data_IF_760074326872
#
_entry.id   IF_760074326872
#
_cell.length_a   1.000
_cell.length_b   1.000
_cell.length_c   1.000
_cell.angle_alpha   90.00
_cell.angle_beta   90.00
_cell.angle_gamma   90.00
#
_symmetry.space_group_name_H-M   'P 1'
#
loop_
_entity.id
_entity.type
_entity.pdbx_description
1 polymer ?
#
# COMPACT_ATOMS: atom_id res chain seq x y z
N UNK A 1 -26.94 -11.97 8.70
CA UNK A 1 -28.09 -12.56 8.07
C UNK A 1 -28.81 -11.20 8.15
N UNK A 2 -30.13 -11.21 7.04
CA UNK A 2 -30.58 -9.75 7.16
C UNK A 2 -30.24 -8.55 6.91
N UNK A 3 -29.06 -9.03 6.41
CA UNK A 3 -28.14 -7.20 5.70
C UNK A 3 -28.31 -7.75 4.00
N UNK A 4 -28.66 -6.33 3.59
CA UNK A 4 -28.93 -6.00 1.71
C UNK A 4 -27.64 -6.23 1.22
N UNK A 5 -26.60 -5.78 1.72
CA UNK A 5 -25.23 -5.73 1.50
C UNK A 5 -24.05 -6.03 2.23
N UNK A 6 -23.03 -6.81 2.02
CA UNK A 6 -21.30 -6.61 2.84
C UNK A 6 -20.49 -6.38 1.79
N UNK A 7 -19.99 -5.14 2.76
CA UNK A 7 -18.55 -4.93 2.26
C UNK A 7 -17.19 -5.79 3.30
N UNK A 8 -16.90 -5.94 2.61
CA UNK A 8 -15.97 -6.48 2.80
C UNK A 8 -14.03 -7.02 2.58
N UNK A 9 -13.28 -6.62 3.06
CA UNK A 9 -12.08 -7.29 2.93
C UNK A 9 -11.76 -8.54 3.72
N UNK A 10 -11.06 -9.17 2.02
CA UNK A 10 -10.82 -10.70 1.81
C UNK A 10 -9.02 -11.08 2.88
N UNK A 11 -9.04 -11.39 3.58
CA UNK A 11 -7.86 -11.71 4.19
C UNK A 11 -7.09 -12.86 3.31
N UNK A 12 -7.95 -13.63 2.43
CA UNK A 12 -7.20 -14.58 1.68
C UNK A 12 -7.99 -14.65 0.26
N UNK A 13 -7.62 -14.72 -1.00
CA UNK A 13 -8.78 -14.55 -2.01
C UNK A 13 -9.63 -15.95 -2.44
N UNK A 14 -9.50 -16.61 -1.09
CA UNK A 14 -9.97 -17.51 -2.05
C UNK A 14 -10.35 -18.57 -0.80
N UNK A 15 -11.58 -19.65 -0.64
CA UNK A 15 -12.24 -20.07 0.32
C UNK A 15 -13.80 -19.34 0.32
N UNK A 16 -14.08 -18.11 -0.14
CA UNK A 16 -15.59 -17.63 -0.59
C UNK A 16 -16.00 -18.06 -1.44
N UNK A 17 -16.53 -19.24 -1.76
CA UNK A 17 -17.13 -19.64 -2.97
C UNK A 17 -18.47 -19.98 -2.73
N UNK A 18 -18.76 -20.61 -1.37
CA UNK A 18 -19.88 -20.93 -0.59
C UNK A 18 -20.60 -19.51 -0.18
N UNK A 19 -19.75 -18.59 0.27
CA UNK A 19 -20.39 -17.37 0.49
C UNK A 19 -21.07 -16.65 -0.23
N UNK A 20 -20.21 -16.10 -1.88
CA UNK A 20 -20.98 -15.90 -3.14
C UNK A 20 -22.09 -16.04 -3.42
N UNK A 21 -21.54 -17.83 -3.32
CA UNK A 21 -23.19 -18.53 -3.80
C UNK A 21 -24.56 -18.54 -3.14
N UNK A 22 -24.21 -18.27 -1.52
CA UNK A 22 -25.00 -17.59 -0.48
C UNK A 22 -25.76 -17.01 -1.05
N UNK A 23 -24.92 -15.63 -0.30
CA UNK A 23 -25.25 -14.48 -1.19
C UNK A 23 -26.21 -14.27 -2.05
N UNK A 24 -25.90 -14.45 -3.45
CA UNK A 24 -26.26 -14.61 -4.69
C UNK A 24 -28.07 -15.38 -4.42
N UNK A 25 -27.64 -16.49 -3.50
CA UNK A 25 -29.46 -17.18 -3.44
C UNK A 25 -30.45 -16.17 -2.60
N UNK A 26 -29.34 -15.14 -1.42
CA UNK A 26 -30.80 -14.25 -1.10
C UNK A 26 -30.72 -12.83 -1.03
N UNK A 27 -30.13 -12.70 -2.59
CA UNK A 27 -29.75 -11.12 -3.38
C UNK A 27 -28.95 -10.00 -2.14
N UNK A 28 -27.90 -10.85 -1.93
CA UNK A 28 -27.49 -9.94 -0.78
C UNK A 28 -26.11 -9.27 -2.01
N UNK A 29 -26.07 -8.35 -2.03
CA UNK A 29 -24.21 -7.79 -2.70
C UNK A 29 -23.47 -8.28 -2.21
N UNK A 30 -22.17 -8.50 -2.40
CA UNK A 30 -20.85 -8.62 -1.44
C UNK A 30 -19.48 -7.56 -2.87
N UNK A 31 -19.71 -7.25 -1.61
CA UNK A 31 -18.65 -5.67 -2.59
C UNK A 31 -16.98 -6.27 -1.69
N UNK A 32 -16.27 -7.05 -2.08
CA UNK A 32 -14.70 -7.32 -2.26
C UNK A 32 -14.28 -5.97 -1.66
N UNK A 33 -13.16 -5.34 -0.97
CA UNK A 33 -12.44 -3.84 -1.40
C UNK A 33 -11.12 -3.98 -0.45
N UNK A 34 -9.90 -3.28 -1.42
CA UNK A 34 -8.88 -3.59 -0.64
C UNK A 34 -8.04 -4.80 -0.84
N UNK A 35 -8.64 -5.12 0.22
CA UNK A 35 -7.90 -7.16 -0.76
C UNK A 35 -9.29 -8.06 -0.89
N UNK A 36 -8.64 -8.30 -2.31
CA UNK A 36 -9.77 -8.59 -3.09
C UNK A 36 -10.14 -10.38 -3.13
N UNK A 37 -10.98 -10.81 -3.68
CA UNK A 37 -10.97 -12.39 -4.35
C UNK A 37 -10.29 -12.48 -5.55
N UNK A 38 -9.81 -13.49 -5.86
CA UNK A 38 -9.62 -14.92 -7.33
C UNK A 38 -10.77 -15.28 -7.55
N UNK A 39 -11.44 -14.37 -8.07
CA UNK A 39 -12.95 -14.50 -9.12
C UNK A 39 -14.13 -13.43 -9.66
N UNK A 40 -14.52 -13.89 -10.94
CA UNK A 40 -15.40 -13.00 -11.51
C UNK A 40 -16.72 -12.91 -11.05
N UNK A 41 -16.91 -13.37 -10.07
CA UNK A 41 -18.46 -13.75 -9.62
C UNK A 41 -19.19 -12.14 -8.62
N UNK A 42 -18.43 -11.63 -8.36
CA UNK A 42 -18.73 -10.19 -7.86
C UNK A 42 -18.29 -9.09 -7.94
N UNK A 43 -18.61 -8.05 -7.58
CA UNK A 43 -17.94 -6.64 -7.84
C UNK A 43 -16.97 -6.35 -7.03
N UNK A 44 -15.87 -5.66 -7.07
CA UNK A 44 -15.00 -4.72 -6.48
C UNK A 44 -14.35 -3.62 -6.21
N UNK A 45 -13.63 -3.32 -5.49
CA UNK A 45 -13.49 -2.18 -5.37
C UNK A 45 -11.84 -2.09 -4.73
N UNK A 46 -10.76 -1.67 -5.80
CA UNK A 46 -9.12 -1.48 -5.48
C UNK A 46 -8.27 -1.21 -6.35
N UNK A 47 -7.57 -1.23 -5.79
CA UNK A 47 -6.46 -0.13 -6.87
C UNK A 47 -5.86 -1.40 -7.60
N UNK A 48 -4.95 -0.54 -8.58
CA UNK A 48 -3.83 -1.56 -9.00
C UNK A 48 -2.75 -1.94 -8.53
N UNK A 49 -2.44 -3.58 -7.23
CA UNK A 49 -1.89 -3.96 -6.92
C UNK A 49 -0.06 -3.92 -7.33
N UNK A 50 -0.64 -4.44 -8.53
CA UNK A 50 1.01 -4.77 -9.48
C UNK A 50 1.29 -3.68 -10.05
N UNK A 51 0.54 -2.85 -10.45
CA UNK A 51 1.23 -1.77 -11.16
C UNK A 51 1.74 -0.42 -10.04
N UNK A 52 1.29 -0.89 -8.57
CA UNK A 52 1.95 -0.56 -7.39
C UNK A 52 3.35 -0.96 -7.28
N UNK A 53 3.32 -1.99 -6.86
CA UNK A 53 4.53 -2.84 -7.02
C UNK A 53 5.80 -2.45 -7.89
N UNK A 54 5.32 -2.24 -9.44
CA UNK A 54 6.05 -1.80 -10.24
C UNK A 54 6.50 -0.50 -10.50
N UNK A 55 5.73 0.44 -9.85
CA UNK A 55 6.07 1.56 -9.66
C UNK A 55 6.81 2.20 -8.69
N UNK A 56 6.82 1.11 -7.60
CA UNK A 56 8.00 1.34 -6.35
C UNK A 56 9.84 0.66 -7.27
N UNK A 57 9.39 -0.54 -7.83
CA UNK A 57 10.55 -0.74 -8.70
C UNK A 57 11.26 0.32 -9.33
N UNK A 58 11.02 0.87 -10.36
CA UNK A 58 10.63 1.67 -11.55
C UNK A 58 11.79 2.53 -10.35
N UNK A 59 10.76 2.86 -9.63
CA UNK A 59 11.41 4.28 -8.80
C UNK A 59 12.95 4.02 -7.83
N UNK A 60 12.92 2.85 -7.34
CA UNK A 60 14.65 2.82 -7.04
C UNK A 60 15.41 2.37 -7.75
N UNK A 61 15.21 1.61 -8.67
CA UNK A 61 16.47 1.35 -10.08
C UNK A 61 16.91 2.41 -10.53
N UNK A 62 15.66 3.51 -11.08
CA UNK A 62 15.83 5.25 -11.38
C UNK A 62 16.74 5.70 -10.79
N UNK A 63 16.25 5.88 -9.34
CA UNK A 63 17.31 6.48 -8.44
C UNK A 63 18.92 5.60 -8.57
N UNK A 64 18.74 4.63 -8.62
CA UNK A 64 20.33 3.77 -8.46
C UNK A 64 20.88 3.70 -9.66
N UNK A 65 19.84 4.52 -10.78
CA UNK A 65 20.83 4.76 -12.16
C UNK A 65 21.52 5.91 -12.13
N UNK A 66 20.51 6.85 -11.47
CA UNK A 66 21.49 7.88 -11.27
C UNK A 66 23.03 8.28 -10.15
N UNK A 67 22.71 7.51 -9.55
CA UNK A 67 24.44 7.08 -9.05
C UNK A 67 24.95 6.26 -9.44
N UNK A 68 24.55 5.85 -10.97
CA UNK A 68 25.60 4.87 -11.37
C UNK A 68 25.59 3.48 -11.24
N UNK A 69 24.72 3.09 -10.39
CA UNK A 69 24.26 1.73 -10.15
C UNK A 69 23.95 0.93 -11.03
N UNK A 70 24.72 -0.18 -11.66
CA UNK A 70 24.01 -1.02 -12.21
C UNK A 70 23.96 -2.81 -11.63
N UNK A 71 23.76 -3.15 -10.35
CA UNK A 71 23.88 -3.91 -9.74
C UNK A 71 23.50 -3.48 -7.96
N UNK A 72 23.96 -4.86 -7.51
CA UNK A 72 22.99 -4.22 -5.96
C UNK A 72 22.21 -5.27 -5.49
N UNK A 73 22.28 -4.59 -4.43
CA UNK A 73 20.98 -5.61 -3.23
C UNK A 73 20.09 -5.21 -2.86
N UNK A 74 18.63 -5.39 -2.99
CA UNK A 74 17.88 -4.89 -2.68
C UNK A 74 16.56 -5.65 -1.11
N UNK A 75 16.40 -4.99 -0.72
CA UNK A 75 15.54 -5.37 0.79
C UNK A 75 14.35 -5.34 -0.10
N UNK A 76 13.26 -6.24 -0.14
CA UNK A 76 11.82 -6.70 -0.31
C UNK A 76 11.27 -6.84 1.28
N UNK A 77 10.65 -5.72 1.99
CA UNK A 77 9.56 -6.24 3.30
C UNK A 77 8.37 -6.38 2.50
N UNK A 78 8.04 -7.56 2.54
CA UNK A 78 6.46 -8.14 2.59
C UNK A 78 5.44 -8.02 3.39
N UNK A 79 4.10 -7.96 2.65
CA UNK A 79 3.34 -8.34 3.33
C UNK A 79 2.66 -9.23 4.03
N UNK A 80 1.23 -9.48 4.14
CA UNK A 80 0.52 -10.93 4.92
C UNK A 80 0.83 -11.83 3.38
N UNK A 81 1.54 -12.77 3.79
CA UNK A 81 2.04 -14.00 2.78
C UNK A 81 0.27 -14.71 3.00
N UNK A 82 -0.20 -14.71 1.68
CA UNK A 82 -1.54 -15.60 0.64
C UNK A 82 -2.47 -14.72 0.69
N UNK A 83 -2.17 -13.52 0.98
CA UNK A 83 -3.00 -12.46 0.81
C UNK A 83 -2.93 -12.31 -0.64
N UNK A 84 -4.31 -11.29 -1.72
CA UNK A 84 -3.75 -10.90 -3.31
C UNK A 84 -2.77 -9.65 -3.29
N UNK A 85 -3.22 -8.46 -2.34
CA UNK A 85 -2.26 -7.74 -2.35
C UNK A 85 -0.61 -7.63 -2.18
N UNK A 86 -0.62 -8.93 -1.36
CA UNK A 86 1.20 -8.86 -0.97
C UNK A 86 1.41 -9.84 -2.06
N UNK A 87 1.44 -10.55 -3.36
CA UNK A 87 1.37 -11.36 -4.18
C UNK A 87 1.49 -10.45 -5.27
N UNK A 88 0.51 -9.75 -5.19
CA UNK A 88 0.59 -8.84 -6.59
C UNK A 88 1.43 -8.10 -6.70
N UNK A 89 1.72 -6.83 -5.54
CA UNK A 89 2.50 -5.82 -5.63
C UNK A 89 3.97 -6.72 -5.71
N UNK A 90 4.36 -8.32 -4.95
CA UNK A 90 5.89 -8.43 -5.02
C UNK A 90 5.92 -8.93 -6.05
N UNK A 91 4.64 -9.48 -7.36
CA UNK A 91 4.96 -9.56 -8.66
C UNK A 91 5.73 -8.36 -9.24
N UNK A 92 4.94 -7.52 -9.36
CA UNK A 92 5.05 -6.27 -9.76
C UNK A 92 6.38 -5.47 -9.76
N UNK A 93 7.08 -5.68 -8.79
CA UNK A 93 8.60 -5.66 -8.11
C UNK A 93 9.27 -6.55 -8.86
N UNK A 94 9.05 -7.86 -8.94
CA UNK A 94 10.49 -8.80 -9.04
C UNK A 94 10.27 -8.67 -10.77
N UNK A 95 8.78 -8.85 -11.50
CA UNK A 95 9.14 -8.48 -13.33
C UNK A 95 9.70 -7.01 -13.46
N UNK A 96 9.41 -6.16 -13.03
CA UNK A 96 10.38 -4.79 -12.99
C UNK A 96 11.72 -5.11 -12.74
N UNK A 97 12.53 -5.81 -11.56
CA UNK A 97 13.58 -6.24 -11.59
C UNK A 97 13.87 -7.08 -12.18
N UNK A 98 13.63 -8.21 -12.47
CA UNK A 98 14.42 -9.02 -13.32
C UNK A 98 14.26 -8.75 -14.91
N UNK A 99 13.62 -7.35 -15.32
CA UNK A 99 13.41 -7.00 -16.57
C UNK A 99 14.44 -5.76 -16.71
N UNK A 100 15.05 -5.36 -15.43
CA UNK A 100 16.24 -4.61 -15.99
C UNK A 100 17.38 -5.04 -16.01
N UNK A 101 17.72 -6.55 -16.03
CA UNK A 101 18.80 -6.84 -16.72
C UNK A 101 20.28 -6.87 -15.56
N UNK A 102 20.43 -5.73 -14.70
CA UNK A 102 20.97 -5.86 -13.68
C UNK A 102 21.47 -7.17 -12.71
N UNK A 103 22.73 -7.80 -12.37
CA UNK A 103 22.50 -8.78 -11.18
C UNK A 103 21.96 -8.06 -9.84
N UNK A 104 20.81 -8.14 -9.80
CA UNK A 104 19.98 -7.59 -8.13
C UNK A 104 19.89 -8.64 -7.12
N UNK A 105 20.52 -8.91 -6.39
CA UNK A 105 20.19 -9.71 -5.24
C UNK A 105 18.93 -9.33 -4.12
N UNK A 106 18.24 -9.95 -4.72
CA UNK A 106 16.63 -9.72 -3.94
C UNK A 106 16.53 -10.50 -2.60
N UNK A 107 16.51 -9.98 -1.32
CA UNK A 107 16.43 -10.33 0.12
C UNK A 107 14.85 -9.73 0.48
N UNK A 108 13.96 -11.33 0.71
CA UNK A 108 12.92 -10.89 1.07
C UNK A 108 12.38 -11.59 2.60
N UNK A 109 12.05 -10.39 2.98
CA UNK A 109 11.13 -10.33 4.70
C UNK A 109 10.05 -10.61 4.77
N UNK A 110 9.58 -10.92 6.13
CA UNK A 110 7.84 -10.63 6.14
C UNK A 110 7.73 -9.50 6.89
N UNK A 111 7.00 -8.53 6.75
CA UNK A 111 6.84 -7.27 7.89
C UNK A 111 5.11 -7.10 7.86
N UNK A 112 4.36 -8.13 7.37
CA UNK A 112 2.88 -8.41 7.76
C UNK A 112 2.21 -6.90 7.51
N UNK A 113 2.81 -5.80 6.73
CA UNK A 113 2.39 -4.62 7.06
C UNK A 113 1.61 -3.86 7.78
N UNK A 114 3.17 -4.19 9.36
CA UNK A 114 2.81 -3.48 10.55
C UNK A 114 4.32 -3.09 10.46
N UNK A 115 4.17 -2.00 11.15
CA UNK A 115 5.69 -1.18 11.10
C UNK A 115 6.36 -1.64 12.70
N UNK A 116 6.10 -2.36 13.49
CA UNK A 116 6.69 -2.96 14.35
C UNK A 116 7.39 -4.08 13.90
N UNK A 117 6.62 -4.98 13.52
CA UNK A 117 7.14 -5.96 12.87
C UNK A 117 8.15 -6.03 11.56
N UNK A 118 7.64 -4.60 10.75
CA UNK A 118 8.69 -4.82 9.54
C UNK A 118 9.70 -3.92 9.90
N UNK A 119 9.76 -2.98 10.92
CA UNK A 119 11.25 -2.47 11.91
C UNK A 119 11.69 -3.64 12.64
N UNK A 120 11.02 -4.72 13.17
CA UNK A 120 12.13 -5.90 13.77
C UNK A 120 13.45 -6.79 12.52
N UNK A 121 12.44 -6.96 11.13
CA UNK A 121 12.78 -7.98 10.32
C UNK A 121 14.01 -7.32 9.35
N UNK A 122 13.82 -5.69 9.52
CA UNK A 122 14.55 -4.69 8.58
C UNK A 122 15.60 -5.16 9.25
N UNK A 123 15.88 -4.51 10.36
CA UNK A 123 16.88 -4.84 10.93
C UNK A 123 17.71 -5.94 11.73
N UNK A 124 16.68 -7.06 11.70
CA UNK A 124 17.27 -8.10 11.30
C UNK A 124 18.64 -8.52 10.05
N UNK A 125 17.15 -8.26 8.58
CA UNK A 125 18.09 -8.25 7.18
C UNK A 125 19.31 -7.39 7.20
N UNK A 126 19.47 -6.43 7.87
CA UNK A 126 20.69 -5.20 7.75
C UNK A 126 21.21 -6.22 8.68
N UNK A 127 21.67 -6.95 9.71
CA UNK A 127 22.46 -7.47 10.65
C UNK A 127 22.88 -8.64 10.06
N UNK A 128 22.22 -9.63 8.89
CA UNK A 128 22.49 -10.71 8.28
C UNK A 128 23.16 -9.97 7.01
N UNK A 129 22.43 -9.31 6.29
CA UNK A 129 23.08 -9.16 5.13
C UNK A 129 24.20 -8.08 4.55
N UNK A 130 23.64 -7.26 5.87
CA UNK A 130 24.76 -5.80 5.85
C UNK A 130 24.02 -4.66 5.11
N UNK A 131 24.85 -4.66 4.05
CA UNK A 131 24.29 -3.25 3.26
C UNK A 131 23.25 -3.60 2.43
N UNK A 132 22.29 -2.80 2.10
CA UNK A 132 21.29 -2.71 1.04
C UNK A 132 21.96 -1.45 0.26
N UNK A 133 21.02 -1.84 -1.43
CA UNK A 133 21.17 -0.49 -2.19
C UNK A 133 20.26 0.17 -2.11
N UNK A 134 19.25 -0.53 -1.99
CA UNK A 134 17.34 0.08 -2.11
C UNK A 134 16.86 -1.05 -1.37
N UNK A 135 15.73 -0.04 -0.84
CA UNK A 135 14.56 -1.07 0.31
C UNK A 135 13.27 -0.82 -0.41
N UNK A 136 12.42 -1.62 -0.47
CA UNK A 136 11.21 -1.72 -0.83
C UNK A 136 10.14 -2.13 0.39
N UNK A 137 9.01 -1.55 0.56
CA UNK A 137 8.29 -2.47 1.42
C UNK A 137 6.96 -1.91 1.29
N UNK A 138 5.92 -3.14 1.51
CA UNK A 138 4.73 -3.35 1.16
C UNK A 138 3.65 -2.51 1.74
N UNK A 139 4.29 -2.10 3.13
CA UNK A 139 3.44 -2.20 4.18
C UNK A 139 4.25 -1.55 5.49
N UNK A 140 4.20 -1.17 6.64
CA UNK A 140 5.41 -0.67 7.64
C UNK A 140 6.21 -0.20 7.43
N UNK A 141 6.05 1.22 6.76
CA UNK A 141 7.09 1.78 5.92
C UNK A 141 7.89 2.48 6.92
N UNK A 142 7.36 3.13 7.55
CA UNK A 142 7.98 4.00 8.71
C UNK A 142 9.11 2.97 9.27
N UNK A 143 8.39 1.89 10.07
CA UNK A 143 9.25 0.87 10.61
C UNK A 143 10.16 0.40 10.06
N UNK A 144 10.66 0.22 8.39
CA UNK A 144 11.35 0.20 7.66
C UNK A 144 12.77 1.15 7.76
N UNK A 145 12.21 2.51 7.42
CA UNK A 145 13.50 3.88 7.50
C UNK A 145 13.89 3.72 9.16
N UNK A 146 12.87 3.63 10.14
CA UNK A 146 13.81 3.49 11.36
C UNK A 146 14.83 2.22 11.72
N UNK A 147 14.29 1.25 11.31
CA UNK A 147 15.75 0.30 10.86
C UNK A 147 16.80 0.49 10.32
N UNK A 148 16.68 1.10 9.39
CA UNK A 148 17.57 1.37 8.66
C UNK A 148 18.45 2.66 9.34
N UNK A 149 17.97 3.59 9.93
CA UNK A 149 18.86 4.96 10.75
C UNK A 149 19.07 4.21 12.19
N UNK A 150 18.88 3.15 12.71
CA UNK A 150 18.95 2.82 14.30
C UNK A 150 19.84 1.91 13.72
N UNK A 151 20.09 1.44 12.59
CA UNK A 151 21.70 0.36 12.37
C UNK A 151 22.39 1.48 11.68
N UNK A 152 22.45 2.63 11.59
CA UNK A 152 23.86 3.83 10.78
C UNK A 152 23.50 3.08 9.85
N UNK A 153 22.72 2.49 8.82
CA UNK A 153 22.39 2.28 7.25
C UNK A 153 23.02 3.60 6.46
N UNK A 154 23.77 3.38 5.49
CA UNK A 154 23.44 4.35 4.50
C UNK A 154 21.82 4.98 4.37
N UNK A 155 22.23 5.70 3.91
CA UNK A 155 20.58 6.72 3.03
C UNK A 155 20.53 6.21 1.69
N UNK A 156 19.39 5.54 1.24
CA UNK A 156 19.36 4.51 0.08
C UNK A 156 18.15 4.83 -0.87
N UNK A 157 17.49 4.59 -2.04
CA UNK A 157 16.29 4.94 -2.34
C UNK A 157 15.64 3.94 -1.17
N UNK A 158 14.42 4.59 -1.27
CA UNK A 158 13.30 3.83 -0.20
C UNK A 158 11.89 3.69 -1.05
N UNK A 159 11.05 2.91 -0.74
CA UNK A 159 9.75 2.95 -1.78
C UNK A 159 9.03 1.99 -0.24
N UNK A 160 7.57 2.40 -0.47
CA UNK A 160 6.83 2.21 0.41
C UNK A 160 5.54 3.07 0.09
N UNK A 161 4.60 2.42 1.29
CA UNK A 161 3.20 2.87 1.52
C UNK A 161 2.90 4.16 1.56
N UNK A 162 2.07 4.87 2.25
CA UNK A 162 1.35 6.24 2.38
C UNK A 162 1.55 6.27 4.01
N UNK A 163 1.88 5.44 4.76
CA UNK A 163 2.40 6.14 6.37
C UNK A 163 2.41 7.13 6.18
N UNK A 164 1.91 7.89 6.98
CA UNK A 164 2.55 9.57 7.43
C UNK A 164 3.76 9.96 8.11
N UNK A 165 4.40 8.94 8.81
CA UNK A 165 5.47 8.28 9.22
C UNK A 165 6.35 8.20 8.36
N UNK A 166 6.34 7.78 7.56
CA UNK A 166 7.36 7.20 6.27
C UNK A 166 7.46 8.43 5.47
N UNK A 167 5.90 8.86 5.25
CA UNK A 167 6.02 10.69 4.36
C UNK A 167 6.75 12.09 5.47
N UNK A 168 6.72 11.38 6.80
CA UNK A 168 7.83 12.46 7.58
C UNK A 168 9.27 12.64 7.87
N UNK A 169 9.29 11.16 7.63
CA UNK A 169 10.75 10.90 7.73
C UNK A 169 11.43 11.11 6.56
N UNK A 170 11.05 11.23 5.10
CA UNK A 170 11.05 11.45 4.08
C UNK A 170 11.52 12.91 3.69
N UNK A 171 10.13 13.33 4.59
CA UNK A 171 10.50 14.95 4.32
C UNK A 171 11.70 15.59 5.43
N UNK A 172 11.61 15.08 6.60
CA UNK A 172 12.48 15.14 7.40
C UNK A 172 14.59 15.13 6.47
N UNK A 173 14.30 13.55 5.92
CA UNK A 173 15.56 13.21 5.83
C UNK A 173 16.26 13.31 4.28
N UNK A 174 15.42 13.90 3.27
CA UNK A 174 15.30 13.89 2.00
C UNK A 174 16.58 14.86 1.40
N UNK A 175 17.14 15.87 2.40
CA UNK A 175 18.18 16.43 2.36
C UNK A 175 19.61 15.41 2.92
N UNK A 176 19.16 14.63 3.56
CA UNK A 176 20.55 12.92 4.08
C UNK A 176 20.50 12.76 3.07
N UNK A 177 19.84 12.52 1.99
CA UNK A 177 19.92 11.47 0.83
C UNK A 177 18.73 10.44 0.48
N UNK A 178 17.89 10.31 1.70
CA UNK A 178 16.66 9.74 1.80
C UNK A 178 15.98 9.84 0.55
N UNK A 179 15.68 9.50 -0.75
CA UNK A 179 14.77 9.91 -1.77
C UNK A 179 13.84 8.80 -1.73
N UNK A 180 12.63 8.98 -1.43
CA UNK A 180 11.38 8.19 -1.21
C UNK A 180 10.38 8.23 -2.12
N UNK A 181 10.20 7.25 -2.47
CA UNK A 181 9.09 7.43 -3.02
C UNK A 181 7.28 6.62 -2.33
N UNK A 182 6.68 7.50 -1.71
CA UNK A 182 5.26 6.83 -1.14
C UNK A 182 4.09 6.54 -2.24
N UNK A 183 3.47 5.72 -2.20
CA UNK A 183 2.22 5.46 -2.78
C UNK A 183 1.16 4.70 -2.37
N UNK A 184 0.15 5.12 -1.78
CA UNK A 184 -0.87 4.51 -1.14
C UNK A 184 -1.66 3.76 -1.69
N UNK A 185 -2.45 2.65 -1.15
CA UNK A 185 -3.54 1.82 -1.10
C UNK A 185 -4.81 2.94 0.06
N UNK A 186 -5.70 3.69 -0.97
CA UNK A 186 -6.49 4.36 0.48
C UNK A 186 -7.30 4.01 1.13
N UNK A 187 -7.10 4.19 2.73
CA UNK A 187 -8.72 3.88 3.21
C UNK A 187 -9.83 4.28 2.71
N UNK A 188 -9.72 5.61 1.88
CA UNK A 188 -11.08 5.74 0.68
C UNK A 188 -11.83 4.77 0.07
N UNK A 189 -11.37 3.85 -0.06
CA UNK A 189 -11.51 2.70 -0.90
C UNK A 189 -12.96 2.31 -0.05
N UNK A 190 -12.95 2.31 1.40
CA UNK A 190 -14.15 1.88 1.74
C UNK A 190 -15.22 2.31 1.69
N UNK A 191 -15.35 3.61 1.63
CA UNK A 191 -16.36 4.54 1.46
C UNK A 191 -16.80 4.40 -0.61
N UNK A 192 -15.92 4.27 -1.06
CA UNK A 192 -16.21 3.75 -2.60
C UNK A 192 -17.26 2.42 -2.71
N UNK A 193 -16.62 1.43 -2.00
CA UNK A 193 -16.80 0.23 -1.93
C UNK A 193 -18.73 0.41 -1.53
N UNK A 194 -18.74 1.13 0.31
CA UNK A 194 -20.31 1.53 0.53
C UNK A 194 -21.44 1.95 -1.04
N UNK A 195 -20.41 2.91 -1.66
CA UNK A 195 -21.00 3.81 -2.63
C UNK A 195 -21.50 2.77 -3.42
N UNK A 196 -20.77 1.99 -4.14
CA UNK A 196 -21.06 0.61 -5.39
C UNK A 196 -22.14 -0.25 -4.69
N UNK A 197 -21.75 -0.41 -3.67
CA UNK A 197 -22.89 -1.45 -2.74
C UNK A 197 -24.37 -0.65 -3.00
N UNK A 198 -24.69 0.78 -2.47
CA UNK A 198 -25.81 1.12 -2.36
C UNK A 198 -26.27 1.73 -4.06
N UNK A 199 -25.65 1.93 -5.21
CA UNK A 199 -25.58 1.78 -6.58
C UNK A 199 -26.34 0.47 -6.82
N UNK A 200 -25.43 -0.52 -6.65
CA UNK A 200 -25.98 -2.28 -7.08
C UNK A 200 -27.50 -2.32 -6.34
N UNK A 201 -27.40 -2.20 -4.77
CA UNK A 201 -28.75 -2.01 -4.46
C UNK A 201 -30.12 -1.06 -5.36
N UNK A 202 -29.54 -0.11 -6.08
CA UNK A 202 -30.47 0.74 -6.66
C UNK A 202 -30.77 0.35 -7.71
N UNK A 203 -30.21 -0.57 -7.85
CA UNK A 203 -30.54 -1.77 -9.19
C UNK A 203 -29.61 -1.05 -10.44
N UNK A 204 -28.38 -0.18 -10.35
CA UNK A 204 -27.47 0.17 -11.72
C UNK A 204 -26.54 -0.95 -11.56
N UNK A 205 -26.52 -1.21 -13.10
CA UNK A 205 -25.39 -1.87 -13.63
C UNK A 205 -23.98 -1.27 -13.34
N UNK A 206 -22.88 -2.27 -12.14
CA UNK A 206 -21.75 -1.90 -12.13
C UNK A 206 -20.82 -2.73 -12.33
N UNK A 207 -19.79 -2.39 -12.67
CA UNK A 207 -18.23 -2.84 -13.60
C UNK A 207 -17.72 -3.87 -12.30
N UNK A 208 -17.67 -4.50 -12.76
CA UNK A 208 -16.84 -5.95 -11.92
C UNK A 208 -15.22 -5.58 -11.13
N UNK A 209 -15.03 -4.48 -11.60
CA UNK A 209 -13.66 -4.26 -10.99
C UNK A 209 -13.69 -2.82 -11.01
N UNK A 210 -14.06 -2.06 -10.02
CA UNK A 210 -13.96 -0.42 -9.51
C UNK A 210 -12.34 0.08 -9.48
N UNK A 211 -11.57 -0.40 -10.18
CA UNK A 211 -9.98 0.46 -9.88
C UNK A 211 -10.29 1.69 -9.91
N UNK A 212 -9.38 2.66 -8.60
CA UNK A 212 -9.40 3.79 -8.43
C UNK A 212 -7.52 4.19 -8.78
N UNK A 213 -7.72 5.47 -9.04
CA UNK A 213 -6.04 5.79 -9.10
C UNK A 213 -5.11 5.23 -7.83
N UNK A 214 -3.37 5.45 -8.43
CA UNK A 214 -2.71 5.29 -6.91
C UNK A 214 -2.33 6.40 -6.78
N UNK A 215 -2.93 7.16 -5.84
CA UNK A 215 -1.64 8.14 -4.98
C UNK A 215 -0.75 7.88 -4.87
N UNK A 216 -0.27 9.25 -5.47
CA UNK A 216 1.51 9.37 -4.67
C UNK A 216 2.09 10.34 -4.62
N UNK A 217 3.38 10.27 -3.99
CA UNK A 217 4.14 10.92 -3.27
C UNK A 217 5.72 11.03 -3.39
N UNK A 218 6.61 11.25 -4.44
CA UNK A 218 8.09 11.21 -3.99
C UNK A 218 8.74 12.59 -3.24
N UNK A 219 10.29 11.77 -2.55
CA UNK A 219 10.36 12.96 -2.12
C UNK A 219 11.02 14.83 -2.26
N UNK A 220 10.23 14.81 -3.68
CA UNK A 220 10.42 16.12 -3.90
C UNK A 220 8.96 16.70 -3.82
N UNK A 221 8.12 16.58 -3.39
CA UNK A 221 6.44 16.60 -3.54
C UNK A 221 6.19 16.66 -2.07
N UNK A 222 6.50 16.49 -1.49
CA UNK A 222 6.26 16.21 0.07
C UNK A 222 5.95 18.04 0.74
N UNK A 223 4.87 17.69 1.41
CA UNK A 223 4.76 19.41 1.81
C UNK A 223 3.64 19.06 2.95
N UNK A 224 4.01 20.03 4.25
CA UNK A 224 3.02 20.02 5.35
C UNK A 224 2.29 19.91 5.53
N UNK A 225 1.12 19.60 5.84
CA UNK A 225 -0.46 20.28 5.75
C UNK A 225 -1.05 19.59 4.48
N UNK A 226 -0.71 18.83 3.50
CA UNK A 226 -1.05 18.74 1.98
C UNK A 226 -0.68 16.80 1.63
N UNK A 227 0.35 16.45 1.83
CA UNK A 227 0.67 14.84 1.74
C UNK A 227 1.17 14.10 2.62
N UNK A 228 1.76 15.13 4.05
CA UNK A 228 2.02 14.55 5.34
C UNK A 228 1.43 15.38 6.60
N UNK A 229 0.66 15.17 7.52
CA UNK A 229 0.68 15.58 8.60
C UNK A 229 1.58 15.77 10.20
N UNK A 230 2.29 16.80 10.38
CA UNK A 230 3.24 16.91 11.61
C UNK A 230 2.67 16.48 12.82
N UNK A 231 1.23 16.57 13.07
CA UNK A 231 0.96 16.65 14.55
C UNK A 231 -0.27 15.42 14.25
N UNK A 232 -0.26 14.43 12.88
CA UNK A 232 -0.84 13.56 13.23
C UNK A 232 0.01 12.30 13.24
N UNK A 233 -0.07 11.16 13.98
CA UNK A 233 0.13 9.92 13.97
C UNK A 233 0.77 9.45 13.04
N UNK A 234 1.89 8.65 13.31
CA UNK A 234 2.80 7.63 12.30
C UNK A 234 1.96 7.03 10.97
N UNK A 235 1.01 6.37 11.88
CA UNK A 235 0.74 5.43 11.50
C UNK A 235 -0.89 5.62 10.68
N UNK A 236 -1.14 7.10 10.30
CA UNK A 236 -2.33 7.72 9.83
C UNK A 236 -1.99 7.81 8.60
N UNK A 237 -2.65 6.75 7.40
CA UNK A 237 -2.39 6.85 5.87
C UNK A 237 -3.18 8.13 5.42
N UNK A 238 -2.09 8.31 4.79
CA UNK A 238 -2.35 10.22 4.30
C UNK A 238 -3.60 10.39 3.02
N UNK A 239 -3.87 9.28 2.48
CA UNK A 239 -4.37 9.43 0.93
C UNK A 239 -5.85 8.79 1.35
N UNK A 240 -6.80 9.86 1.18
CA UNK A 240 -8.34 9.53 1.82
C UNK A 240 -8.74 9.95 1.09
N UNK A 241 -8.48 10.61 -0.07
CA UNK A 241 -9.90 11.18 -1.13
C UNK A 241 -9.73 10.53 -2.59
N UNK A 242 -10.74 10.71 -2.77
CA UNK A 242 -10.86 10.10 -4.10
C UNK A 242 -12.11 11.64 -4.75
N UNK A 243 -11.53 12.87 -5.28
CA UNK A 243 -12.79 13.44 -5.85
C UNK A 243 -13.22 13.36 -7.04
N UNK A 244 -12.98 12.61 -8.19
CA UNK A 244 -13.19 11.93 -8.98
C UNK A 244 -14.50 10.74 -8.45
N UNK A 245 -14.68 10.21 -7.74
CA UNK A 245 -15.52 9.25 -7.19
C UNK A 245 -16.00 10.07 -5.97
N UNK A 246 -15.98 11.18 -6.01
CA UNK A 246 -16.74 12.09 -4.68
C UNK A 246 -16.90 11.78 -3.69
N UNK A 247 -15.28 11.14 -3.40
CA UNK A 247 -15.07 11.37 -1.82
C UNK A 247 -14.03 11.97 -1.66
N UNK A 248 -14.42 13.15 -0.34
CA UNK A 248 -13.78 14.43 -0.42
C UNK A 248 -13.71 14.13 1.16
N UNK A 249 -12.98 13.36 1.99
CA UNK A 249 -12.99 13.12 3.32
C UNK A 249 -11.56 13.34 3.73
N UNK A 250 -10.99 14.67 4.15
CA UNK A 250 -9.74 14.93 4.97
C UNK A 250 -9.51 14.46 5.73
N UNK A 251 -8.09 14.41 6.17
CA UNK A 251 -7.60 14.04 6.82
C UNK A 251 -7.86 14.98 8.63
N UNK A 252 -8.19 16.03 8.46
CA UNK A 252 -8.33 16.96 9.38
C UNK A 252 -10.12 16.63 10.06
N UNK A 253 -10.73 16.16 9.03
CA UNK A 253 -12.26 15.64 8.90
C UNK A 253 -11.92 14.39 9.51
N UNK A 254 -11.35 13.51 9.32
CA UNK A 254 -10.71 12.11 10.01
C UNK A 254 -10.95 12.45 11.93
N UNK A 255 -9.90 12.99 11.69
CA UNK A 255 -9.38 13.68 12.91
C UNK A 255 -9.76 14.07 13.90
N UNK A 256 -11.04 14.85 12.79
CA UNK A 256 -12.16 15.82 14.20
C UNK A 256 -13.01 14.70 14.85
N UNK A 257 -13.57 13.45 14.22
CA UNK A 257 -14.09 12.51 14.82
C UNK A 257 -13.99 12.22 15.74
N UNK A 258 -15.49 11.93 16.86
CA UNK A 258 -14.98 11.13 18.05
C UNK A 258 -16.06 10.13 18.18
N UNK A 259 -16.08 9.32 18.70
CA UNK A 259 -17.13 8.18 19.26
C UNK A 259 -18.42 8.94 19.36
N UNK A 260 -18.34 10.09 19.85
CA UNK A 260 -19.17 10.91 20.34
C UNK A 260 -20.11 12.09 19.00
N UNK A 261 -19.27 11.95 17.90
CA UNK A 261 -19.97 13.24 17.07
C UNK A 261 -20.29 12.10 15.57
N UNK A 262 -19.96 11.20 15.72
CA UNK A 262 -20.17 9.98 14.32
C UNK A 262 -21.71 9.90 14.03
#
# INVERSE_FOLDING_TARGET
QGYDAIVTIAVSPEGFDRVIRLADRNNVVIVPFDNILDTDKVMMVNEDQYAMGRQWAEFVLGELKKDGKTSGKILEVRGLPGNSVDRDRSKGIHDVLDAAGGPWEIVQVVGNWDDGTAQKVTADAIAVHGTFDAMITQGGSTGMVRAMMDAGHPMVPVAGESENGFRKLIAEHSGDGLRGLSIGQSPGLVAIAIKAALSALGGNVMPQLISVPLPSADYTQLEAGKNYWPDLTDNFFTVNEFPPCGVNITATEIMAKTADNN
#
